data_IF_510904144087
#
_entry.id   IF_510904144087
#
_cell.length_a   1.000
_cell.length_b   1.000
_cell.length_c   1.000
_cell.angle_alpha   90.00
_cell.angle_beta   90.00
_cell.angle_gamma   90.00
#
_symmetry.space_group_name_H-M   'P 1'
#
loop_
_entity.id
_entity.type
_entity.pdbx_description
1 polymer ?
#
# COMPACT_ATOMS: atom_id res chain seq x y z
N UNK A 1 14.17 -21.95 -7.73
CA UNK A 1 12.71 -22.37 -7.30
C UNK A 1 12.68 -22.41 -5.59
N UNK A 2 11.66 -20.90 -4.99
CA UNK A 2 11.73 -21.15 -3.40
C UNK A 2 10.68 -22.39 -3.46
N UNK A 3 11.24 -23.57 -2.83
CA UNK A 3 10.66 -24.19 -1.90
C UNK A 3 9.96 -24.06 -0.66
N UNK A 4 8.79 -23.15 -0.88
CA UNK A 4 8.15 -22.04 0.58
C UNK A 4 7.34 -23.36 0.53
N UNK A 5 7.26 -23.89 2.11
CA UNK A 5 6.00 -24.64 2.12
C UNK A 5 4.28 -24.02 1.90
N UNK A 6 3.46 -25.61 1.21
CA UNK A 6 2.09 -24.58 0.54
C UNK A 6 1.45 -23.14 1.39
N UNK A 7 2.26 -22.51 0.45
CA UNK A 7 1.61 -21.12 0.49
C UNK A 7 0.46 -21.59 -0.35
N UNK A 8 -0.73 -20.46 0.62
CA UNK A 8 -1.85 -20.60 -0.22
C UNK A 8 -1.97 -19.85 -1.10
N UNK A 9 -3.09 -20.68 -2.17
CA UNK A 9 -2.37 -19.91 -3.65
C UNK A 9 -2.28 -17.87 -3.71
N UNK A 10 -3.67 -17.95 -3.03
CA UNK A 10 -3.48 -16.56 -3.03
C UNK A 10 -2.38 -15.49 -2.90
N UNK A 11 -1.01 -16.48 -2.11
CA UNK A 11 0.27 -15.67 -2.35
C UNK A 11 1.14 -15.56 -3.33
N UNK A 12 0.88 -17.12 -3.85
CA UNK A 12 1.38 -17.61 -5.20
C UNK A 12 1.07 -16.92 -5.98
N UNK A 13 -0.01 -16.69 -6.30
CA UNK A 13 -0.68 -15.74 -7.06
C UNK A 13 0.28 -14.01 -7.29
N UNK A 14 0.08 -13.36 -5.80
CA UNK A 14 0.32 -12.34 -5.39
C UNK A 14 1.96 -12.04 -5.55
N UNK A 15 2.80 -13.40 -5.37
CA UNK A 15 4.41 -13.46 -5.88
C UNK A 15 4.70 -13.23 -7.54
N UNK A 16 3.67 -14.26 -8.25
CA UNK A 16 3.96 -14.19 -9.75
C UNK A 16 3.67 -12.78 -10.49
N UNK A 17 2.69 -11.95 -9.48
CA UNK A 17 2.27 -10.88 -10.36
C UNK A 17 3.39 -10.14 -10.20
N UNK A 18 3.59 -9.80 -8.75
CA UNK A 18 4.87 -8.73 -8.03
C UNK A 18 6.19 -8.72 -8.74
N UNK A 19 6.66 -10.29 -8.85
CA UNK A 19 8.32 -10.06 -9.47
C UNK A 19 8.78 -9.61 -10.50
N UNK A 20 7.77 -9.17 -11.62
CA UNK A 20 8.39 -8.64 -12.75
C UNK A 20 8.28 -7.57 -12.79
N UNK A 21 7.26 -6.76 -11.85
CA UNK A 21 7.37 -5.68 -11.13
C UNK A 21 8.16 -4.83 -10.36
N UNK A 22 8.68 -5.64 -9.61
CA UNK A 22 10.02 -5.23 -8.62
C UNK A 22 11.22 -5.22 -9.47
N UNK A 23 11.26 -6.54 -10.39
CA UNK A 23 12.25 -6.60 -10.84
C UNK A 23 12.86 -5.08 -12.15
N UNK A 24 11.64 -4.84 -12.81
CA UNK A 24 11.82 -3.63 -13.57
C UNK A 24 11.75 -2.55 -12.78
N UNK A 25 11.22 -2.26 -11.81
CA UNK A 25 10.81 -1.23 -10.36
C UNK A 25 12.87 -0.81 -9.94
N UNK A 26 13.40 -1.97 -9.77
CA UNK A 26 14.72 -1.83 -9.25
C UNK A 26 15.70 -1.69 -10.40
N UNK A 27 15.54 -2.32 -11.28
CA UNK A 27 16.16 -2.09 -12.12
C UNK A 27 16.41 -0.22 -12.62
N UNK A 28 15.35 0.26 -12.74
CA UNK A 28 15.49 1.67 -13.05
C UNK A 28 16.14 2.55 -11.79
N UNK A 29 16.66 1.83 -10.49
CA UNK A 29 17.02 2.76 -9.22
C UNK A 29 18.73 1.83 -9.09
N UNK A 30 19.26 1.68 -10.39
CA UNK A 30 20.49 1.41 -10.09
C UNK A 30 21.83 2.47 -10.01
N UNK A 31 22.10 1.90 -8.54
CA UNK A 31 23.56 2.65 -8.41
C UNK A 31 23.57 2.39 -7.00
N UNK A 32 22.92 2.24 -5.89
CA UNK A 32 22.80 1.72 -4.61
C UNK A 32 23.18 -0.06 -5.06
N UNK A 33 24.22 -0.33 -4.72
CA UNK A 33 24.49 -1.78 -4.39
C UNK A 33 23.47 -2.22 -3.09
N UNK A 34 22.92 -3.57 -3.47
CA UNK A 34 22.34 -4.10 -1.60
C UNK A 34 23.88 -4.53 -1.69
N UNK A 35 23.99 -3.80 -0.20
CA UNK A 35 24.87 -4.62 1.19
C UNK A 35 24.31 -5.76 0.99
N UNK A 36 24.97 -6.65 0.41
CA UNK A 36 25.21 -8.36 0.78
C UNK A 36 26.52 -8.77 0.06
N UNK A 37 26.86 -9.59 0.21
CA UNK A 37 28.64 -10.36 -0.10
C UNK A 37 28.73 -10.58 -1.28
N UNK A 38 29.26 -10.94 -1.45
CA UNK A 38 29.71 -11.43 -3.29
C UNK A 38 29.18 -11.58 -4.17
N UNK A 39 27.89 -12.13 -3.81
CA UNK A 39 26.30 -12.91 -4.55
C UNK A 39 25.24 -12.06 -4.04
N UNK A 40 25.24 -10.95 -3.64
CA UNK A 40 23.83 -10.60 -3.24
C UNK A 40 22.40 -10.99 -3.89
N UNK A 41 21.74 -10.90 -2.79
CA UNK A 41 20.12 -11.58 -3.26
C UNK A 41 19.76 -10.81 -3.94
N UNK A 42 18.97 -11.36 -5.02
CA UNK A 42 17.67 -10.62 -5.87
C UNK A 42 16.98 -10.39 -5.48
N UNK A 43 16.57 -8.91 -5.78
CA UNK A 43 15.53 -8.00 -5.10
C UNK A 43 14.01 -8.75 -5.37
N UNK A 44 14.01 -9.43 -6.25
CA UNK A 44 12.47 -10.22 -6.28
C UNK A 44 12.50 -11.40 -4.84
N UNK A 45 13.60 -12.06 -4.75
CA UNK A 45 13.80 -13.06 -3.64
C UNK A 45 13.09 -12.26 -2.32
N UNK A 46 14.00 -11.48 -2.34
CA UNK A 46 14.02 -10.48 -0.67
C UNK A 46 12.62 -9.91 -0.68
N UNK A 47 11.78 -9.11 -1.77
CA UNK A 47 10.70 -8.91 -1.43
C UNK A 47 9.06 -10.20 -1.55
N UNK A 48 9.82 -11.18 -2.58
CA UNK A 48 9.04 -12.34 -1.89
C UNK A 48 8.74 -12.49 -0.64
N UNK A 49 9.92 -12.55 0.19
CA UNK A 49 10.16 -13.30 1.60
C UNK A 49 9.31 -12.22 2.50
N UNK A 50 9.65 -11.06 2.46
CA UNK A 50 9.24 -9.54 2.69
C UNK A 50 7.54 -9.73 2.58
N UNK A 51 7.22 -9.90 1.44
CA UNK A 51 5.70 -9.78 1.40
C UNK A 51 5.17 -11.35 2.20
N UNK A 52 5.86 -12.71 2.23
CA UNK A 52 4.92 -13.88 2.98
C UNK A 52 5.40 -13.48 4.23
N UNK A 53 5.95 -12.82 5.02
CA UNK A 53 6.09 -12.24 6.01
C UNK A 53 5.10 -11.36 6.69
N UNK A 54 4.71 -10.30 5.86
CA UNK A 54 3.30 -9.45 5.85
C UNK A 54 2.06 -10.78 5.95
N UNK A 55 2.08 -11.12 4.96
CA UNK A 55 0.69 -12.15 4.92
C UNK A 55 0.64 -13.16 5.92
N UNK A 56 2.09 -13.98 6.23
CA UNK A 56 1.53 -14.71 7.52
C UNK A 56 2.16 -14.27 9.02
N UNK A 57 2.33 -13.07 9.33
CA UNK A 57 2.69 -12.37 9.89
C UNK A 57 3.96 -12.79 10.79
N UNK A 58 4.29 -13.34 10.48
CA UNK A 58 6.06 -14.10 10.89
C UNK A 58 6.81 -13.23 11.71
N UNK A 59 7.69 -13.51 11.98
CA UNK A 59 8.89 -12.58 12.69
C UNK A 59 10.28 -12.59 11.65
N UNK A 60 11.09 -11.57 11.30
CA UNK A 60 12.42 -11.79 10.94
C UNK A 60 12.77 -12.87 10.78
N UNK A 61 13.28 -13.39 12.21
CA UNK A 61 13.81 -14.91 12.51
C UNK A 61 13.74 -15.70 11.98
N UNK A 62 12.34 -16.10 11.84
CA UNK A 62 11.41 -16.96 10.92
C UNK A 62 11.36 -16.98 9.61
N UNK A 63 10.87 -16.09 9.05
CA UNK A 63 11.43 -16.14 7.68
C UNK A 63 12.54 -16.02 7.26
N UNK A 64 13.87 -15.59 7.83
CA UNK A 64 15.43 -15.73 7.60
C UNK A 64 16.05 -17.08 7.73
N UNK A 65 15.36 -17.90 8.58
CA UNK A 65 15.74 -19.37 8.71
C UNK A 65 14.75 -20.10 7.65
N UNK A 66 13.69 -19.95 7.31
CA UNK A 66 13.05 -20.36 5.79
C UNK A 66 13.79 -20.15 4.55
N UNK A 67 14.30 -18.86 4.80
CA UNK A 67 14.72 -17.90 3.62
C UNK A 67 15.97 -18.69 3.15
N UNK A 68 16.77 -19.25 4.36
CA UNK A 68 18.42 -19.56 4.43
C UNK A 68 18.96 -17.90 4.24
N UNK A 69 18.19 -16.71 4.50
CA UNK A 69 18.99 -15.35 4.14
C UNK A 69 18.87 -14.73 5.49
N UNK A 70 20.25 -14.05 6.12
CA UNK A 70 20.22 -13.48 7.21
C UNK A 70 18.73 -12.18 7.24
N UNK A 71 18.71 -12.45 8.73
CA UNK A 71 17.34 -11.43 9.58
C UNK A 71 17.97 -9.79 9.26
N UNK A 72 19.64 -9.73 9.71
CA UNK A 72 19.55 -8.18 9.32
C UNK A 72 19.72 -7.93 7.71
N UNK A 73 19.85 -8.79 6.56
CA UNK A 73 19.44 -8.44 5.14
C UNK A 73 18.25 -8.26 4.88
N UNK A 74 17.03 -8.79 5.14
CA UNK A 74 15.49 -8.77 4.94
C UNK A 74 15.27 -7.65 5.60
N UNK A 75 15.55 -7.28 7.01
CA UNK A 75 15.48 -5.50 7.52
C UNK A 75 15.91 -4.43 6.58
N UNK A 76 17.42 -4.77 6.10
CA UNK A 76 18.31 -3.69 5.51
C UNK A 76 17.20 -3.85 4.28
N UNK A 77 16.74 -4.61 3.25
CA UNK A 77 16.02 -4.80 2.16
C UNK A 77 14.55 -4.16 1.96
N UNK A 78 13.78 -4.64 3.71
CA UNK A 78 12.83 -3.50 3.63
C UNK A 78 12.22 -2.27 3.95
N UNK A 79 13.93 -1.61 4.59
CA UNK A 79 14.17 -0.26 4.83
C UNK A 79 14.26 0.42 3.25
N UNK A 80 15.29 -0.41 2.45
CA UNK A 80 15.58 -0.05 0.94
C UNK A 80 14.25 0.14 0.22
N UNK A 81 13.29 -0.89 0.41
CA UNK A 81 12.16 -1.05 -0.55
C UNK A 81 11.39 0.16 0.23
N UNK A 82 11.08 0.43 1.55
CA UNK A 82 10.18 1.64 2.11
C UNK A 82 10.43 3.12 1.64
N UNK A 83 12.19 3.18 1.61
CA UNK A 83 13.03 4.50 1.48
C UNK A 83 12.47 5.09 -0.58
N UNK A 84 12.67 3.67 -0.99
CA UNK A 84 12.36 3.72 -2.66
C UNK A 84 11.25 3.72 -2.99
N UNK A 85 9.84 3.99 -1.92
CA UNK A 85 8.67 3.67 -2.62
C UNK A 85 7.94 2.20 -3.34
N UNK A 86 8.86 0.93 -3.41
CA UNK A 86 8.89 0.27 -3.81
C UNK A 86 7.12 -0.60 -3.77
N UNK A 87 6.85 -0.64 -2.48
CA UNK A 87 5.62 -1.18 -1.94
C UNK A 87 4.75 -0.37 -2.54
N UNK A 88 4.43 0.95 -2.88
CA UNK A 88 3.59 1.66 -3.30
C UNK A 88 3.64 2.07 -4.97
N UNK A 89 4.76 2.12 -5.33
CA UNK A 89 4.79 1.65 -6.85
C UNK A 89 4.13 -0.10 -7.47
N UNK A 90 4.82 -0.87 -6.45
CA UNK A 90 4.20 -2.42 -6.89
C UNK A 90 2.46 -2.02 -6.97
N UNK A 91 1.93 -1.85 -6.01
CA UNK A 91 0.50 -1.42 -5.53
C UNK A 91 -0.36 -0.93 -6.38
N UNK A 92 0.59 0.24 -7.20
CA UNK A 92 -0.35 1.24 -8.21
C UNK A 92 -0.45 0.11 -9.21
N UNK A 93 0.79 -0.09 -9.53
CA UNK A 93 0.83 -1.09 -10.87
C UNK A 93 -0.08 -2.37 -10.49
N UNK A 94 -0.57 -2.67 -9.49
CA UNK A 94 -1.54 -3.79 -9.67
C UNK A 94 -2.79 -3.14 -9.64
N UNK A 95 -3.16 -2.48 -9.21
CA UNK A 95 -4.16 -1.29 -9.28
C UNK A 95 -4.64 -0.97 -10.80
N UNK A 96 -3.74 -0.52 -11.35
CA UNK A 96 -3.74 -0.14 -12.42
C UNK A 96 -3.82 -1.64 -13.66
N UNK A 97 -3.23 -2.55 -13.40
CA UNK A 97 -4.10 -4.07 -13.97
C UNK A 97 -5.44 -5.01 -13.49
N UNK A 98 -5.48 -4.51 -12.40
CA UNK A 98 -6.56 -4.98 -12.01
C UNK A 98 -7.93 -4.02 -12.70
N UNK A 99 -7.58 -3.19 -12.91
CA UNK A 99 -8.90 -2.05 -13.57
C UNK A 99 -8.49 -2.14 -15.41
N UNK A 100 -7.40 -2.50 -15.78
CA UNK A 100 -7.44 -2.55 -16.89
C UNK A 100 -8.13 -4.30 -17.38
N UNK A 101 -7.99 -5.64 -16.33
CA UNK A 101 -9.03 -6.51 -16.69
C UNK A 101 -10.16 -6.15 -16.42
N UNK A 102 -10.75 -5.24 -16.23
CA UNK A 102 -11.91 -5.39 -15.58
C UNK A 102 -12.80 -5.19 -14.15
N UNK A 103 -11.32 -5.83 -13.58
CA UNK A 103 -11.42 -6.40 -12.27
C UNK A 103 -11.87 -5.34 -11.12
N UNK A 104 -11.74 -3.78 -11.44
CA UNK A 104 -12.18 -2.48 -10.93
C UNK A 104 -13.50 -2.23 -11.80
N UNK A 105 -14.51 -1.81 -11.74
CA UNK A 105 -15.11 -1.50 -12.39
C UNK A 105 -16.01 0.18 -12.18
N UNK A 106 -15.38 0.78 -10.93
CA UNK A 106 -15.65 1.97 -11.23
C UNK A 106 -16.71 2.65 -10.85
N UNK A 107 -18.02 2.05 -10.95
CA UNK A 107 -19.15 2.60 -10.99
C UNK A 107 -19.62 3.04 -9.56
N UNK A 108 -19.09 2.53 -8.29
CA UNK A 108 -19.56 2.63 -7.40
C UNK A 108 -18.20 2.70 -6.64
N UNK A 109 -17.54 4.39 -6.29
CA UNK A 109 -16.82 4.33 -5.13
C UNK A 109 -16.57 4.58 -3.94
N UNK A 110 -16.11 4.25 -2.89
CA UNK A 110 -16.38 5.00 -1.84
C UNK A 110 -15.15 4.70 -0.70
N UNK A 111 -15.20 5.91 -0.19
CA UNK A 111 -14.01 6.51 0.37
C UNK A 111 -14.49 6.70 2.51
N UNK A 112 -13.33 6.07 2.81
CA UNK A 112 -13.91 6.03 4.76
C UNK A 112 -12.13 6.42 4.92
N UNK A 113 -11.71 6.41 5.60
CA UNK A 113 -10.74 6.21 6.86
C UNK A 113 -10.39 5.45 8.11
N UNK A 114 -9.59 4.84 8.03
CA UNK A 114 -9.43 3.71 9.77
C UNK A 114 -7.95 4.71 10.56
N UNK A 115 -8.30 4.42 11.66
CA UNK A 115 -7.61 4.70 12.80
C UNK A 115 -6.77 3.59 12.95
N UNK A 116 -4.97 3.56 13.02
CA UNK A 116 -4.23 2.60 13.01
C UNK A 116 -3.58 2.96 14.34
N UNK A 117 -3.81 2.28 15.22
CA UNK A 117 -3.07 2.44 16.73
C UNK A 117 -1.86 1.74 16.70
N UNK A 118 -0.78 3.13 17.21
CA UNK A 118 0.30 2.52 17.20
C UNK A 118 0.86 1.95 18.96
N UNK A 119 1.65 0.96 19.63
CA UNK A 119 1.60 0.63 20.37
C UNK A 119 2.97 1.59 21.01
N UNK A 120 3.49 2.13 20.43
CA UNK A 120 4.60 3.20 21.18
C UNK A 120 4.09 4.44 22.08
N UNK A 121 5.40 4.67 22.94
CA UNK A 121 4.82 5.42 23.91
C UNK A 121 5.08 7.07 23.06
N UNK A 122 4.40 7.99 23.59
CA UNK A 122 4.72 9.28 23.16
C UNK A 122 5.72 9.51 22.00
N UNK A 123 5.42 9.69 21.34
CA UNK A 123 6.52 10.73 20.10
C UNK A 123 7.60 9.64 19.91
N UNK A 124 7.51 8.25 20.19
CA UNK A 124 8.65 7.58 19.75
C UNK A 124 9.06 7.65 18.12
N UNK A 125 7.71 7.49 17.37
CA UNK A 125 7.85 7.14 16.10
C UNK A 125 8.42 8.79 15.26
N UNK A 126 7.91 9.54 15.84
CA UNK A 126 8.16 11.04 15.10
C UNK A 126 6.94 11.75 14.42
N UNK A 127 6.40 10.69 13.48
CA UNK A 127 5.11 10.53 12.46
C UNK A 127 3.77 10.18 12.91
N UNK A 128 3.91 9.86 14.05
CA UNK A 128 2.21 9.40 14.92
C UNK A 128 1.54 11.08 15.63
N UNK A 129 0.16 11.05 15.51
CA UNK A 129 -0.77 12.01 16.06
C UNK A 129 -1.64 11.31 17.15
N UNK A 130 -1.72 12.10 17.97
CA UNK A 130 -2.28 11.92 19.14
C UNK A 130 -3.78 12.02 18.30
N UNK A 131 -4.42 11.26 18.81
CA UNK A 131 -6.44 10.98 18.12
C UNK A 131 -7.16 11.49 19.45
N UNK A 132 -7.46 12.58 19.80
CA UNK A 132 -8.39 12.40 20.98
C UNK A 132 -9.52 12.09 21.46
N UNK A 133 -10.24 11.31 20.30
CA UNK A 133 -11.55 10.48 19.62
C UNK A 133 -11.14 9.26 20.77
N UNK A 134 -9.93 8.50 19.72
CA UNK A 134 -9.53 7.09 20.08
C UNK A 134 -8.31 7.15 21.49
N UNK A 135 -8.23 8.32 21.78
CA UNK A 135 -7.34 8.41 23.09
C UNK A 135 -6.43 7.74 23.10
N UNK A 136 -5.41 8.16 21.70
CA UNK A 136 -4.49 6.93 21.72
C UNK A 136 -3.56 7.69 20.44
N UNK A 137 -2.18 7.26 20.13
CA UNK A 137 -1.25 7.37 19.45
C UNK A 137 -1.45 6.20 17.94
N UNK A 138 -1.33 7.13 16.58
CA UNK A 138 -1.44 6.29 15.73
C UNK A 138 -1.38 7.00 14.33
N UNK A 139 -1.91 6.21 13.41
CA UNK A 139 -1.58 7.02 12.17
C UNK A 139 -3.79 6.71 11.24
N UNK A 140 -3.62 7.37 10.60
CA UNK A 140 -4.73 7.43 9.53
C UNK A 140 -4.75 7.22 8.43
N UNK A 141 -5.61 5.84 8.47
CA UNK A 141 -5.25 5.36 6.66
C UNK A 141 -6.77 5.52 5.97
N UNK A 142 -6.38 6.58 4.83
CA UNK A 142 -7.63 6.87 4.01
C UNK A 142 -7.69 6.52 2.64
N UNK A 143 -8.37 5.61 2.75
CA UNK A 143 -8.80 4.62 1.99
C UNK A 143 -9.75 5.01 0.95
N UNK A 144 -9.81 4.58 -0.27
CA UNK A 144 -10.77 4.71 -1.44
C UNK A 144 -11.44 3.13 -2.15
N UNK A 145 -12.18 2.50 -2.46
CA UNK A 145 -12.56 1.26 -3.06
C UNK A 145 -13.48 1.27 -3.57
N UNK A 146 -13.25 0.22 -4.75
CA UNK A 146 -14.21 -0.02 -5.84
C UNK A 146 -15.45 -1.09 -4.76
N UNK A 147 -17.08 -0.19 -4.56
CA UNK A 147 -17.92 -0.68 -3.76
C UNK A 147 -18.16 -2.37 -4.02
N UNK A 148 -17.90 -2.40 -5.49
CA UNK A 148 -18.68 -4.28 -5.81
C UNK A 148 -17.74 -5.15 -5.52
N UNK A 149 -16.64 -4.74 -5.95
CA UNK A 149 -15.26 -5.38 -5.94
C UNK A 149 -14.45 -5.77 -4.55
N UNK A 150 -14.46 -4.62 -3.82
CA UNK A 150 -13.51 -4.13 -2.41
C UNK A 150 -12.48 -4.06 -2.59
N UNK A 151 -12.04 -4.09 -3.95
CA UNK A 151 -10.43 -3.70 -4.40
C UNK A 151 -10.37 -2.15 -4.18
N UNK A 152 -9.12 -2.57 -3.27
CA UNK A 152 -8.24 -0.80 -2.82
C UNK A 152 -8.26 -0.01 -4.50
N UNK A 153 -8.58 0.70 -4.33
CA UNK A 153 -8.17 1.55 -5.52
C UNK A 153 -6.81 2.74 -5.21
N UNK A 154 -6.90 3.90 -4.00
CA UNK A 154 -6.08 4.80 -3.44
C UNK A 154 -5.95 4.46 -2.11
N UNK A 155 -5.08 4.45 -2.04
CA UNK A 155 -4.43 5.10 -0.25
C UNK A 155 -3.31 6.08 0.04
N UNK A 156 -3.80 6.69 1.21
CA UNK A 156 -3.07 7.64 1.90
C UNK A 156 -2.88 7.32 3.38
N UNK A 157 -1.26 6.98 3.70
CA UNK A 157 -1.66 7.20 5.30
C UNK A 157 -1.08 8.42 6.31
N UNK A 158 -2.10 8.65 6.95
CA UNK A 158 -1.12 10.34 7.83
C UNK A 158 -1.23 9.99 8.83
N UNK A 159 -0.62 11.63 10.04
CA UNK A 159 -0.84 10.81 11.35
C UNK A 159 -1.81 10.88 11.73
N UNK A 160 -2.18 10.66 12.78
CA UNK A 160 -3.71 10.20 13.58
C UNK A 160 -4.46 11.18 13.73
N UNK A 161 -4.60 12.77 13.80
CA UNK A 161 -4.83 13.85 13.66
C UNK A 161 -5.67 14.09 12.29
N UNK A 162 -4.98 14.14 11.35
CA UNK A 162 -5.00 14.15 9.79
C UNK A 162 -6.70 14.18 9.63
N UNK A 163 -7.43 15.68 9.25
CA UNK A 163 -8.84 15.51 8.93
C UNK A 163 -9.09 14.75 7.71
N UNK A 164 -10.64 14.08 7.78
CA UNK A 164 -10.50 13.00 6.34
C UNK A 164 -11.27 14.18 5.01
N UNK A 165 -11.67 14.94 5.66
CA UNK A 165 -12.06 16.01 4.11
C UNK A 165 -10.25 16.67 3.62
N UNK A 166 -9.71 16.89 3.92
CA UNK A 166 -8.26 17.69 3.78
C UNK A 166 -7.58 16.56 2.69
N UNK A 167 -7.94 15.24 3.38
CA UNK A 167 -7.42 14.10 2.35
C UNK A 167 -8.22 13.83 1.09
N UNK A 168 -9.41 13.67 1.25
CA UNK A 168 -10.41 13.86 0.25
C UNK A 168 -9.72 14.03 -1.22
N UNK A 169 -9.76 14.93 -1.79
CA UNK A 169 -9.16 15.60 -3.20
C UNK A 169 -7.78 14.92 -3.04
N UNK A 170 -6.87 15.01 -2.53
CA UNK A 170 -5.37 14.28 -3.03
C UNK A 170 -5.82 12.87 -3.03
N UNK A 171 -6.77 11.87 -2.25
CA UNK A 171 -7.30 10.57 -2.53
C UNK A 171 -7.36 10.49 -4.00
N UNK A 172 -8.32 11.44 -4.33
CA UNK A 172 -9.30 11.23 -5.92
C UNK A 172 -8.13 11.77 -6.24
N UNK A 173 -7.50 12.56 -6.43
CA UNK A 173 -6.17 12.82 -7.34
C UNK A 173 -5.53 11.54 -8.13
N UNK A 174 -5.19 10.97 -6.38
CA UNK A 174 -4.21 9.58 -6.90
C UNK A 174 -4.97 8.58 -7.63
N UNK A 175 -6.05 8.51 -7.20
CA UNK A 175 -7.03 7.55 -8.42
C UNK A 175 -7.50 8.19 -9.87
N UNK A 176 -7.55 9.16 -10.08
CA UNK A 176 -7.72 9.86 -11.72
C UNK A 176 -6.77 9.56 -12.28
N UNK A 177 -5.31 8.79 -11.68
CA UNK A 177 -4.49 9.08 -12.64
C UNK A 177 -4.55 7.36 -13.56
N UNK A 178 -5.23 6.45 -13.08
CA UNK A 178 -5.61 5.68 -13.52
C UNK A 178 -7.23 4.94 -13.77
N UNK A 179 -7.63 5.58 -13.05
CA UNK A 179 -9.20 5.45 -13.08
C UNK A 179 -9.99 6.66 -13.66
N UNK A 180 -10.53 6.16 -15.02
CA UNK A 180 -10.75 7.56 -15.92
C UNK A 180 -12.38 7.83 -15.84
N UNK A 181 -12.97 6.97 -15.45
CA UNK A 181 -14.50 7.12 -15.10
C UNK A 181 -14.69 6.29 -13.94
N UNK A 182 -15.32 7.09 -13.19
CA UNK A 182 -16.49 7.18 -11.96
C UNK A 182 -17.79 7.37 -11.91
N UNK A 183 -18.55 6.21 -11.53
CA UNK A 183 -20.55 6.92 -11.69
C UNK A 183 -20.86 7.48 -10.72
N UNK A 184 -20.22 7.49 -9.13
CA UNK A 184 -20.63 7.81 -8.08
C UNK A 184 -19.45 7.62 -6.91
N UNK A 185 -18.85 8.29 -6.18
CA UNK A 185 -18.27 8.79 -5.03
C UNK A 185 -19.28 8.75 -3.79
N UNK A 186 -18.94 7.94 -2.73
CA UNK A 186 -19.89 7.49 -1.34
C UNK A 186 -18.71 8.22 -0.71
N UNK A 187 -19.22 8.85 0.58
CA UNK A 187 -18.39 9.14 1.66
C UNK A 187 -19.38 9.27 2.83
N UNK A 188 -18.76 9.29 3.86
CA UNK A 188 -19.95 10.00 4.82
C UNK A 188 -20.21 11.19 5.11
N UNK A 189 -20.49 11.90 6.31
CA UNK A 189 -20.73 13.28 6.67
C UNK A 189 -19.34 13.87 6.67
N UNK A 190 -18.31 13.11 7.08
CA UNK A 190 -17.30 14.25 7.29
C UNK A 190 -16.13 14.24 5.56
N UNK A 191 -16.97 14.14 5.27
CA UNK A 191 -16.24 14.66 3.58
C UNK A 191 -18.30 15.60 2.78
N UNK A 192 -18.42 15.85 3.28
CA UNK A 192 -19.78 17.11 2.67
C UNK A 192 -19.02 18.20 3.38
N UNK A 193 -18.43 18.60 1.81
CA UNK A 193 -17.69 19.59 1.05
C UNK A 193 -18.05 20.18 -0.01
N UNK A 194 -18.88 21.19 -0.25
CA UNK A 194 -18.77 22.00 -1.56
C UNK A 194 -17.60 21.49 -2.85
N UNK A 195 -16.45 22.20 -2.08
CA UNK A 195 -14.83 21.68 -2.81
C UNK A 195 -14.66 20.53 -3.32
N UNK A 196 -15.27 19.34 -2.37
CA UNK A 196 -14.77 17.76 -2.92
C UNK A 196 -15.95 17.69 -3.72
N UNK A 197 -17.28 18.16 -3.70
CA UNK A 197 -18.42 18.23 -4.77
C UNK A 197 -17.59 18.20 -5.89
N UNK A 198 -17.11 19.84 -5.96
CA UNK A 198 -17.12 20.30 -7.26
C UNK A 198 -15.80 19.47 -7.78
N UNK A 199 -15.06 18.84 -6.97
CA UNK A 199 -13.62 17.90 -7.57
C UNK A 199 -14.34 16.74 -8.38
N UNK A 200 -15.02 15.94 -7.76
CA UNK A 200 -15.66 15.00 -8.26
C UNK A 200 -15.99 15.09 -9.69
N UNK A 201 -17.03 16.24 -9.61
CA UNK A 201 -18.01 16.47 -10.93
C UNK A 201 -16.80 16.64 -12.16
N UNK A 202 -16.18 17.57 -11.94
CA UNK A 202 -15.29 18.02 -12.44
C UNK A 202 -13.85 16.90 -13.26
N UNK A 203 -13.32 16.41 -12.46
CA UNK A 203 -12.57 15.21 -12.47
C UNK A 203 -13.08 14.18 -13.31
N UNK A 204 -14.64 13.74 -12.77
CA UNK A 204 -14.71 12.24 -12.96
C UNK A 204 -16.21 12.25 -14.00
N UNK A 205 -16.60 13.83 -14.20
CA UNK A 205 -18.04 13.81 -14.82
C UNK A 205 -19.42 12.70 -13.52
N UNK A 206 -18.95 12.32 -12.30
CA UNK A 206 -19.75 11.41 -11.83
C UNK A 206 -20.60 12.14 -10.52
N UNK A 207 -21.76 11.69 -9.87
CA UNK A 207 -22.70 11.92 -9.02
C UNK A 207 -22.28 11.58 -7.52
#
# INVERSE_FOLDING_TARGET
MLLVPQMPDKVQYLLQFSFPLVKKLCEKTSGERFVGGRNGYDKETLFGWLLIKKVTNWDYRTIASMAGISHPTLIRANELFLRKHIYSKVFIQLVKRAYQKGLIKGKYVAMDSSFIHTFSKKGELGSEGWNGFKEAYGFKLHLLIDCETKFPIALIVTNGLASDNTLAIPLLKRAKSWLKKVGYVLGDKGYDDGKIVDFIVKAFSAK
#
